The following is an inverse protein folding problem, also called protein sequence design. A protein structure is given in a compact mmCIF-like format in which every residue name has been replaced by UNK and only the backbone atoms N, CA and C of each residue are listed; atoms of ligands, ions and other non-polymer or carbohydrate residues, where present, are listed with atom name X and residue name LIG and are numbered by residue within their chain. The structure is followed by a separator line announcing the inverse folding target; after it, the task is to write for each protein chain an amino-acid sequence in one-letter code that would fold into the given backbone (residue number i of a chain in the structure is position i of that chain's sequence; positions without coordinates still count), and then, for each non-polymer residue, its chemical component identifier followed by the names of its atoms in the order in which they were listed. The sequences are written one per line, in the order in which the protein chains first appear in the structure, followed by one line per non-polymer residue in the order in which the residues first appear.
data_IF_163536121858
#
_entry.id   IF_163536121858
#
_cell.length_a   1.000
_cell.length_b   1.000
_cell.length_c   1.000
_cell.angle_alpha   90.00
_cell.angle_beta   90.00
_cell.angle_gamma   90.00
#
_symmetry.space_group_name_H-M   'P 1'
#
loop_
_entity.id
_entity.type
_entity.pdbx_description
1 polymer ?
#
# COMPACT_ATOMS: atom_id res chain seq x y z
N UNK A 1 62.00 -10.42 -52.03
CA UNK A 1 62.03 -9.28 -50.61
C UNK A 1 60.60 -9.45 -50.14
N UNK A 2 60.33 -9.92 -48.63
CA UNK A 2 59.05 -10.68 -48.34
C UNK A 2 59.18 -9.43 -47.25
N UNK A 3 57.79 -8.66 -47.17
CA UNK A 3 57.41 -7.62 -46.01
C UNK A 3 56.52 -8.58 -45.42
N UNK A 4 56.44 -8.85 -44.00
CA UNK A 4 55.75 -9.44 -43.22
C UNK A 4 54.63 -8.52 -42.41
N UNK A 5 53.50 -8.22 -42.96
CA UNK A 5 52.65 -7.15 -42.05
C UNK A 5 52.11 -8.14 -41.04
N UNK A 6 52.19 -7.72 -39.80
CA UNK A 6 52.31 -8.00 -38.67
C UNK A 6 50.48 -7.32 -38.30
N UNK A 7 49.66 -7.46 -38.23
CA UNK A 7 48.45 -7.01 -37.35
C UNK A 7 48.16 -7.80 -36.00
N UNK A 8 48.33 -6.64 -35.38
CA UNK A 8 47.96 -6.25 -33.80
C UNK A 8 46.60 -6.28 -33.63
N UNK A 9 45.83 -7.21 -33.09
CA UNK A 9 44.87 -7.58 -32.72
C UNK A 9 44.79 -6.68 -31.41
N UNK A 10 44.14 -5.45 -31.19
CA UNK A 10 43.61 -5.26 -29.44
C UNK A 10 42.58 -5.22 -29.12
N UNK A 11 42.28 -6.01 -28.20
CA UNK A 11 40.90 -6.60 -27.69
C UNK A 11 41.17 -5.42 -26.78
N UNK A 12 39.88 -4.42 -27.20
CA UNK A 12 39.39 -3.62 -26.22
C UNK A 12 38.12 -4.41 -25.47
N UNK A 13 38.62 -4.57 -24.39
CA UNK A 13 37.44 -5.02 -23.27
C UNK A 13 36.63 -4.08 -22.95
N UNK A 14 35.46 -3.81 -23.55
CA UNK A 14 34.42 -2.99 -22.79
C UNK A 14 33.73 -3.71 -21.74
N UNK A 15 34.49 -2.34 -20.62
CA UNK A 15 33.82 -2.86 -18.88
C UNK A 15 32.41 -2.34 -19.28
N UNK A 16 31.24 -3.42 -19.12
CA UNK A 16 30.06 -2.99 -18.33
C UNK A 16 30.18 -3.14 -17.46
N UNK A 17 29.67 -1.71 -17.41
CA UNK A 17 29.22 -0.85 -15.73
C UNK A 17 27.56 -1.64 -15.43
N UNK A 18 27.53 -2.65 -14.51
CA UNK A 18 26.52 -3.22 -14.47
C UNK A 18 25.84 -2.00 -12.99
N UNK A 19 25.19 -0.90 -13.83
CA UNK A 19 24.32 0.27 -13.54
C UNK A 19 23.80 -0.79 -12.12
N UNK A 20 24.42 -0.42 -11.02
CA UNK A 20 23.41 -0.74 -9.71
C UNK A 20 21.97 0.05 -9.45
N UNK A 21 21.17 -0.24 -10.02
CA UNK A 21 19.49 -0.29 -9.44
C UNK A 21 19.39 -0.35 -8.21
N UNK A 22 19.57 1.14 -7.35
CA UNK A 22 19.24 1.55 -6.00
C UNK A 22 17.96 1.16 -6.56
N UNK A 23 16.79 0.26 -6.30
CA UNK A 23 15.39 0.18 -5.62
C UNK A 23 15.09 0.62 -4.52
N UNK A 24 15.44 2.52 -4.56
CA UNK A 24 14.84 3.03 -3.44
C UNK A 24 13.34 2.57 -3.58
N UNK A 25 12.92 1.22 -2.83
CA UNK A 25 11.55 1.05 -3.09
C UNK A 25 10.89 2.09 -1.64
N UNK A 26 9.89 2.69 -2.24
CA UNK A 26 9.47 4.01 -1.36
C UNK A 26 8.95 3.09 -0.21
N UNK A 27 9.46 2.75 1.02
CA UNK A 27 9.58 2.76 2.65
C UNK A 27 7.76 3.33 2.81
N UNK A 28 7.21 2.42 2.53
CA UNK A 28 5.18 2.73 3.02
C UNK A 28 5.21 3.85 4.44
N UNK A 29 5.78 5.02 3.58
CA UNK A 29 5.43 6.52 5.07
C UNK A 29 4.23 6.04 5.68
N UNK A 30 4.38 5.38 6.90
CA UNK A 30 3.51 5.33 8.14
C UNK A 30 3.25 6.84 8.34
N UNK A 31 1.75 7.38 7.58
CA UNK A 31 1.37 8.50 7.91
C UNK A 31 1.30 8.26 9.48
N UNK A 32 2.23 8.51 10.34
CA UNK A 32 2.10 8.81 12.21
C UNK A 32 1.01 9.96 11.94
N UNK A 33 0.17 9.32 12.91
CA UNK A 33 -1.20 10.13 13.29
C UNK A 33 -0.21 11.44 14.68
N UNK A 34 -0.80 12.32 14.01
CA UNK A 34 0.18 13.39 14.89
C UNK A 34 -0.64 13.56 16.23
N UNK A 35 0.12 13.00 17.83
CA UNK A 35 -0.62 13.28 18.78
C UNK A 35 0.61 13.57 19.35
N UNK A 36 -0.07 14.72 19.96
CA UNK A 36 1.55 15.62 20.87
C UNK A 36 2.16 16.67 20.58
N UNK A 37 2.89 17.44 20.98
CA UNK A 37 4.07 18.63 20.66
C UNK A 37 5.24 18.10 20.67
N UNK A 38 5.40 16.76 21.04
CA UNK A 38 7.24 15.91 20.86
C UNK A 38 7.37 15.65 19.70
N UNK A 39 6.97 15.34 18.80
CA UNK A 39 6.72 14.99 17.31
C UNK A 39 7.61 13.59 16.74
N UNK A 40 7.29 12.66 17.89
CA UNK A 40 7.69 11.09 17.98
C UNK A 40 5.81 10.66 17.34
N UNK A 41 6.27 9.65 16.38
CA UNK A 41 5.13 9.22 15.70
C UNK A 41 5.15 7.96 16.57
N UNK A 42 3.61 7.70 17.04
CA UNK A 42 3.10 7.06 18.15
C UNK A 42 2.36 6.18 16.87
N UNK A 43 3.18 4.69 16.98
CA UNK A 43 2.56 3.91 16.19
C UNK A 43 0.53 3.28 16.61
N UNK A 44 0.09 3.39 16.22
CA UNK A 44 -1.56 3.13 16.24
C UNK A 44 -1.73 2.25 17.23
N UNK A 45 -2.22 2.23 18.29
CA UNK A 45 -2.47 1.62 19.81
C UNK A 45 -3.82 1.16 19.47
N UNK A 46 -4.79 -0.09 19.40
CA UNK A 46 -6.24 -0.21 19.37
C UNK A 46 -5.94 -0.62 21.17
N UNK A 47 -6.74 0.30 22.02
CA UNK A 47 -7.20 0.14 23.17
C UNK A 47 -8.42 -0.32 23.65
N UNK A 48 -9.13 -0.77 24.77
CA UNK A 48 -9.66 -1.17 25.30
C UNK A 48 -10.97 -0.43 25.48
N UNK A 49 -10.81 0.88 25.70
CA UNK A 49 -11.82 1.73 25.70
C UNK A 49 -11.72 2.69 24.64
N UNK A 50 -11.30 2.15 23.11
CA UNK A 50 -11.36 3.38 22.36
C UNK A 50 -11.58 2.41 20.68
N UNK A 51 -12.34 3.07 20.03
CA UNK A 51 -12.68 2.71 18.83
C UNK A 51 -11.46 3.08 17.59
N UNK A 52 -10.77 2.23 17.09
CA UNK A 52 -9.70 3.71 15.69
C UNK A 52 -10.36 3.44 14.53
N UNK A 53 -10.79 4.46 14.34
CA UNK A 53 -11.33 4.91 12.98
C UNK A 53 -9.92 4.89 11.84
N UNK A 54 -9.98 3.77 10.50
CA UNK A 54 -8.81 4.34 9.87
C UNK A 54 -9.59 4.60 8.35
N UNK A 55 -9.23 5.94 7.71
CA UNK A 55 -9.75 6.50 6.68
C UNK A 55 -8.09 6.30 6.00
N UNK A 56 -8.74 6.14 4.67
CA UNK A 56 -7.71 6.26 3.34
C UNK A 56 -8.28 6.57 2.16
N UNK A 57 -7.93 7.03 1.06
CA UNK A 57 -8.18 7.51 -0.02
C UNK A 57 -7.38 6.52 -0.88
N UNK A 58 -8.23 5.69 -1.93
CA UNK A 58 -8.01 4.83 -2.81
C UNK A 58 -8.09 5.48 -4.11
N UNK A 59 -6.74 5.33 -5.00
CA UNK A 59 -7.14 5.96 -6.22
C UNK A 59 -6.69 4.98 -7.61
N UNK A 60 -7.62 5.47 -8.53
CA UNK A 60 -7.58 4.90 -9.79
C UNK A 60 -8.00 5.70 -10.97
N UNK A 61 -6.95 4.90 -12.08
CA UNK A 61 -7.12 5.65 -13.48
C UNK A 61 -7.95 4.93 -14.41
N UNK A 62 -8.53 5.79 -15.28
CA UNK A 62 -9.17 5.36 -16.00
C UNK A 62 -8.57 4.79 -17.43
N UNK A 63 -8.79 3.48 -17.99
CA UNK A 63 -8.20 3.31 -19.49
C UNK A 63 -7.96 3.96 -20.82
N UNK A 64 -6.74 4.13 -21.41
CA UNK A 64 -6.62 5.61 -22.33
C UNK A 64 -8.06 4.37 -23.38
N UNK A 65 -8.27 3.23 -23.51
CA UNK A 65 -9.19 2.68 -24.68
C UNK A 65 -10.56 2.12 -23.95
N UNK A 66 -11.25 2.90 -24.00
CA UNK A 66 -12.87 2.55 -23.24
C UNK A 66 -13.51 2.64 -24.49
N UNK A 67 -14.88 1.99 -24.74
CA UNK A 67 -16.57 2.15 -25.50
C UNK A 67 -16.83 3.37 -24.74
N UNK A 68 -17.18 3.70 -23.90
CA UNK A 68 -17.70 5.05 -23.32
C UNK A 68 -17.22 5.94 -22.11
N UNK A 69 -17.33 6.98 -21.89
CA UNK A 69 -17.11 7.85 -20.76
C UNK A 69 -17.94 6.84 -19.84
N UNK A 70 -18.91 6.65 -19.42
CA UNK A 70 -19.34 5.76 -18.64
C UNK A 70 -18.68 4.66 -18.69
N UNK A 71 -17.89 3.95 -19.30
CA UNK A 71 -17.13 2.70 -18.79
C UNK A 71 -15.95 3.03 -18.37
N UNK A 72 -15.02 3.74 -18.69
CA UNK A 72 -13.83 4.93 -18.13
C UNK A 72 -14.12 4.85 -16.91
N UNK A 73 -15.34 5.41 -16.19
CA UNK A 73 -15.84 5.86 -15.14
C UNK A 73 -15.92 4.74 -14.16
N UNK A 74 -16.32 3.55 -14.41
CA UNK A 74 -16.99 2.72 -13.62
C UNK A 74 -15.22 1.74 -13.14
N UNK A 75 -14.54 1.37 -14.57
CA UNK A 75 -13.44 0.99 -14.20
C UNK A 75 -12.15 2.19 -13.35
N UNK A 76 -12.27 3.29 -13.76
CA UNK A 76 -11.33 4.12 -12.93
C UNK A 76 -11.90 3.82 -11.54
N UNK A 77 -12.83 3.86 -10.72
CA UNK A 77 -13.60 3.68 -9.84
C UNK A 77 -13.48 2.54 -9.39
N UNK A 78 -13.77 1.20 -9.91
CA UNK A 78 -13.31 0.07 -9.54
C UNK A 78 -12.27 -0.67 -9.10
N UNK A 79 -10.62 0.03 -10.01
CA UNK A 79 -9.63 0.67 -9.47
C UNK A 79 -8.96 0.94 -8.26
N UNK A 80 -9.96 2.16 -8.00
CA UNK A 80 -9.97 3.29 -6.72
C UNK A 80 -10.42 2.31 -5.66
N UNK A 81 -11.29 1.77 -5.42
CA UNK A 81 -11.75 0.53 -4.66
C UNK A 81 -10.37 -0.08 -4.33
N UNK A 82 -10.46 -1.20 -5.22
CA UNK A 82 -9.54 -1.82 -5.02
C UNK A 82 -8.24 -1.30 -4.69
N UNK A 83 -7.41 -0.12 -4.58
CA UNK A 83 -6.48 0.48 -3.93
C UNK A 83 -6.81 0.81 -2.67
N UNK A 84 -7.96 1.53 -2.32
CA UNK A 84 -8.33 1.80 -1.06
C UNK A 84 -8.26 0.31 -0.35
N UNK A 85 -8.81 -0.64 -0.45
CA UNK A 85 -8.89 -2.06 -0.03
C UNK A 85 -7.75 -2.24 0.14
N UNK A 86 -6.59 -2.07 -0.43
CA UNK A 86 -4.98 -2.96 -0.06
C UNK A 86 -4.57 -1.72 0.64
N UNK A 87 -4.62 -0.66 0.85
CA UNK A 87 -4.12 0.57 1.73
C UNK A 87 -4.82 0.51 2.84
N UNK A 88 -6.79 0.26 2.98
CA UNK A 88 -6.74 -0.12 4.70
C UNK A 88 -5.89 -1.32 5.28
N UNK A 89 -6.22 -2.47 4.19
CA UNK A 89 -5.41 -4.11 4.86
C UNK A 89 -4.29 -3.60 5.33
N UNK A 90 -3.13 -2.72 4.75
CA UNK A 90 -1.97 -2.64 4.99
C UNK A 90 -1.39 -1.70 6.64
N UNK A 91 -2.60 -0.93 6.76
CA UNK A 91 -2.96 0.29 7.88
C UNK A 91 -3.44 -0.59 8.75
N UNK A 92 -4.19 -1.73 8.99
CA UNK A 92 -4.99 -2.43 9.63
C UNK A 92 -3.88 -3.45 10.20
N UNK A 93 -2.57 -4.08 9.93
CA UNK A 93 -1.67 -5.03 9.86
C UNK A 93 -0.85 -4.36 10.48
N UNK A 94 -0.48 -2.45 10.72
CA UNK A 94 0.23 -2.42 11.52
C UNK A 94 -0.17 -1.61 12.87
N UNK A 95 -1.20 -2.06 13.10
CA UNK A 95 -2.22 -1.41 14.81
C UNK A 95 -1.79 -2.37 15.51
N UNK A 96 -0.85 -1.83 16.47
CA UNK A 96 -0.80 -2.60 17.93
C UNK A 96 -2.00 -2.93 18.71
N UNK A 97 -2.52 -3.95 19.09
CA UNK A 97 -3.11 -3.78 19.68
C UNK A 97 -3.23 -4.56 21.56
N UNK A 98 -3.68 -3.62 22.52
CA UNK A 98 -3.11 -3.04 23.86
C UNK A 98 -2.84 -4.85 24.77
N UNK A 99 -1.81 -4.63 24.76
CA UNK A 99 -1.44 -6.22 26.11
C UNK A 99 -1.59 -7.35 25.23
N UNK A 100 -1.01 -7.09 23.58
CA UNK A 100 -1.17 -8.06 22.24
C UNK A 100 -0.06 -7.50 21.65
N UNK A 101 0.29 -8.29 20.70
CA UNK A 101 1.08 -8.06 19.36
C UNK A 101 0.60 -6.84 18.54
N UNK A 102 1.38 -6.81 17.72
CA UNK A 102 0.35 -6.21 16.37
C UNK A 102 -0.41 -7.11 15.43
N UNK A 103 -1.52 -6.77 15.11
CA UNK A 103 -2.47 -7.21 13.98
C UNK A 103 -2.16 -8.40 12.97
N UNK A 104 -0.87 -7.52 12.81
CA UNK A 104 0.00 -8.72 11.43
C UNK A 104 0.45 -9.96 12.24
N UNK A 105 0.97 -10.04 13.35
CA UNK A 105 1.58 -11.35 13.48
C UNK A 105 0.41 -12.07 14.11
N UNK A 106 -0.82 -11.43 14.84
CA UNK A 106 -2.00 -12.00 15.32
C UNK A 106 -2.47 -13.06 14.56
N UNK A 107 -2.70 -12.09 12.64
CA UNK A 107 -2.73 -12.85 11.85
C UNK A 107 -1.73 -14.10 11.40
N UNK A 108 -0.91 -13.71 11.50
CA UNK A 108 0.23 -15.13 11.40
C UNK A 108 -0.17 -16.59 12.32
N UNK A 109 -0.45 -16.02 13.50
CA UNK A 109 -0.50 -17.21 14.48
C UNK A 109 -1.90 -17.83 14.88
N UNK A 110 -3.03 -16.81 14.58
CA UNK A 110 -4.73 -17.28 14.59
C UNK A 110 -5.16 -16.91 12.68
N UNK A 111 -5.80 -17.93 12.99
CA UNK A 111 -6.43 -17.63 11.60
C UNK A 111 -8.35 -17.14 11.72
N UNK A 112 -8.49 -17.80 13.04
CA UNK A 112 -10.16 -16.67 13.32
C UNK A 112 -9.68 -15.54 13.44
N UNK A 113 -8.58 -14.50 13.68
CA UNK A 113 -7.93 -13.29 13.47
C UNK A 113 -7.86 -12.57 12.24
N UNK A 114 -7.54 -13.50 11.32
CA UNK A 114 -7.04 -13.66 9.91
C UNK A 114 -8.50 -13.66 9.45
N UNK A 115 -9.67 -14.23 9.42
CA UNK A 115 -10.92 -14.22 9.04
C UNK A 115 -11.78 -12.70 9.49
N UNK A 116 -11.20 -12.35 10.68
CA UNK A 116 -11.49 -11.55 11.52
C UNK A 116 -11.15 -9.72 10.11
N UNK A 117 -10.23 -9.75 10.23
CA UNK A 117 -9.05 -8.60 9.46
C UNK A 117 -9.84 -8.91 7.87
N UNK A 118 -9.82 -9.78 7.33
CA UNK A 118 -10.26 -10.22 5.91
C UNK A 118 -11.99 -9.96 5.97
N UNK A 119 -12.84 -10.01 6.58
CA UNK A 119 -14.35 -9.51 6.87
C UNK A 119 -14.61 -7.92 7.06
N UNK A 120 -13.45 -7.62 7.79
CA UNK A 120 -13.38 -6.08 8.18
C UNK A 120 -13.28 -5.25 7.21
N UNK A 121 -12.31 -5.56 6.48
CA UNK A 121 -11.44 -4.97 5.23
C UNK A 121 -12.38 -5.22 4.03
N UNK A 122 -13.58 -6.37 3.78
CA UNK A 122 -14.32 -6.10 2.57
C UNK A 122 -15.61 -5.59 3.27
N UNK A 123 -15.66 -5.52 4.75
CA UNK A 123 -16.68 -3.89 5.41
C UNK A 123 -16.89 -2.68 5.33
N UNK A 124 -15.60 -2.04 4.67
CA UNK A 124 -15.37 -1.10 4.36
C UNK A 124 -16.08 -0.29 4.03
N UNK A 125 -16.53 1.51 4.24
CA UNK A 125 -17.58 2.10 3.85
C UNK A 125 -16.86 2.83 3.01
N UNK A 126 -17.80 3.70 2.00
CA UNK A 126 -17.43 4.29 0.97
C UNK A 126 -18.08 5.53 1.30
N UNK A 127 -17.18 6.61 1.78
CA UNK A 127 -17.67 7.98 2.18
C UNK A 127 -17.79 8.97 1.35
N UNK A 128 -16.79 8.85 0.73
CA UNK A 128 -17.07 9.68 -0.69
C UNK A 128 -16.31 9.18 -2.07
N UNK A 129 -16.83 9.99 -3.16
CA UNK A 129 -16.11 9.51 -4.51
C UNK A 129 -15.91 10.68 -5.29
N UNK A 130 -14.89 10.95 -5.59
CA UNK A 130 -14.70 12.32 -6.77
C UNK A 130 -14.07 11.71 -8.18
N UNK A 131 -14.14 12.04 -9.19
CA UNK A 131 -13.63 11.73 -10.47
C UNK A 131 -13.49 13.11 -11.23
N UNK A 132 -12.42 13.07 -11.48
CA UNK A 132 -11.58 14.54 -12.15
C UNK A 132 -10.61 13.92 -13.31
N UNK A 133 -10.70 14.48 -14.74
CA UNK A 133 -9.54 14.30 -15.31
C UNK A 133 -9.10 13.04 -15.72
N UNK A 134 -10.24 11.90 -15.71
CA UNK A 134 -9.58 10.46 -15.60
C UNK A 134 -9.20 9.81 -14.57
N UNK A 135 -9.08 10.85 -13.23
CA UNK A 135 -8.51 9.93 -11.99
C UNK A 135 -9.65 9.96 -10.99
N UNK A 136 -10.13 8.85 -10.93
CA UNK A 136 -11.00 8.37 -9.79
C UNK A 136 -10.00 8.40 -8.44
N UNK A 137 -10.76 8.89 -7.20
CA UNK A 137 -10.65 9.15 -5.99
C UNK A 137 -11.24 8.56 -4.91
N UNK A 138 -11.59 7.39 -4.20
CA UNK A 138 -12.72 7.03 -3.42
C UNK A 138 -11.93 7.15 -2.29
N UNK A 139 -12.85 7.76 -1.19
CA UNK A 139 -12.24 7.88 0.26
C UNK A 139 -13.38 6.34 0.82
N UNK A 140 -12.61 6.07 1.71
CA UNK A 140 -12.86 4.68 2.53
C UNK A 140 -12.75 4.42 3.82
N UNK A 141 -13.41 4.21 5.07
CA UNK A 141 -13.46 3.91 6.10
C UNK A 141 -13.55 2.85 6.69
N UNK A 142 -12.95 2.57 8.16
CA UNK A 142 -13.44 1.49 8.96
C UNK A 142 -13.37 1.90 10.00
N UNK A 143 -13.90 0.95 11.23
CA UNK A 143 -13.59 1.44 12.35
C UNK A 143 -12.93 -0.16 13.16
N UNK A 144 -12.23 -0.01 13.88
CA UNK A 144 -11.15 -1.11 14.33
C UNK A 144 -12.16 -1.22 16.28
N UNK A 145 -12.89 -2.22 16.84
CA UNK A 145 -13.24 -2.26 17.89
C UNK A 145 -12.32 -2.57 18.35
N UNK A 146 -11.28 -2.94 19.82
CA UNK A 146 -10.39 -4.05 20.58
C UNK A 146 -11.18 -5.24 20.75
N UNK A 147 -12.59 -5.86 21.05
CA UNK A 147 -13.06 -6.68 21.15
C UNK A 147 -12.50 -7.70 20.05
N UNK A 148 -12.85 -7.25 19.05
CA UNK A 148 -12.18 -8.21 17.64
C UNK A 148 -11.38 -8.94 18.19
N UNK A 149 -10.48 -8.49 18.70
CA UNK A 149 -9.12 -9.14 18.81
C UNK A 149 -8.35 -9.32 20.10
N UNK A 150 -8.81 -9.01 21.37
CA UNK A 150 -9.13 -9.19 22.68
C UNK A 150 -9.32 -10.70 22.81
N UNK A 151 -8.60 -11.85 23.28
CA UNK A 151 -8.61 -13.16 23.47
C UNK A 151 -8.53 -13.37 25.31
#
# INVERSE_FOLDING_TARGET
MRIAATLALTLSISALHAGFFSTDEPTPQVKCVYSGTDGHCVEPVLKSENELVITVIGQGVAPSITASPAQAYALAKRSAIVDGYRQIAEKVAGVHVEGQDSIKNLMLTSSSTRTSVEALVRGANITNTTFKEGLCEVEMEIALSYSRFSR
#
